data_IF_230359076066
#
_entry.id   IF_230359076066
#
_cell.length_a   1.000
_cell.length_b   1.000
_cell.length_c   1.000
_cell.angle_alpha   90.00
_cell.angle_beta   90.00
_cell.angle_gamma   90.00
#
_symmetry.space_group_name_H-M   'P 1'
#
loop_
_entity.id
_entity.type
_entity.pdbx_description
1 polymer ?
#
# COMPACT_ATOMS: atom_id res chain seq x y z
N UNK A 1 0.67 -3.53 -21.91
CA UNK A 1 1.47 -2.61 -20.57
C UNK A 1 0.91 -3.12 -19.45
N UNK A 2 1.68 -3.18 -18.26
CA UNK A 2 1.15 -3.24 -17.10
C UNK A 2 1.18 -1.92 -16.38
N UNK A 3 -0.32 -1.95 -15.43
CA UNK A 3 0.12 -0.26 -14.75
C UNK A 3 1.14 -0.77 -13.66
N UNK A 4 1.15 0.07 -13.40
CA UNK A 4 2.31 0.14 -12.21
C UNK A 4 2.09 0.95 -10.61
N UNK A 5 1.91 0.83 -9.74
CA UNK A 5 1.63 1.68 -8.38
C UNK A 5 2.60 2.58 -8.08
N UNK A 6 2.22 3.25 -7.93
CA UNK A 6 3.12 4.40 -7.19
C UNK A 6 2.67 5.25 -6.03
N UNK A 7 3.61 5.74 -5.14
CA UNK A 7 2.77 5.88 -3.50
C UNK A 7 2.75 7.07 -4.26
N UNK A 8 1.76 8.00 -3.46
CA UNK A 8 1.78 9.01 -3.23
C UNK A 8 1.19 9.35 -1.46
N UNK A 9 1.84 10.88 -1.28
CA UNK A 9 2.17 11.04 -0.11
C UNK A 9 2.79 10.64 1.06
N UNK A 10 2.86 10.56 2.48
CA UNK A 10 3.78 10.45 3.03
C UNK A 10 3.82 9.54 4.40
N UNK A 11 4.69 8.49 4.97
CA UNK A 11 3.92 7.52 6.00
C UNK A 11 4.86 8.63 7.31
N UNK A 12 4.14 9.01 8.23
CA UNK A 12 4.57 9.72 9.42
C UNK A 12 4.21 8.89 10.74
N UNK A 13 4.77 9.24 11.46
CA UNK A 13 4.10 8.82 12.66
C UNK A 13 3.37 10.07 13.61
N UNK A 14 2.40 9.83 14.42
CA UNK A 14 2.10 10.80 15.18
C UNK A 14 2.83 10.94 16.54
N UNK A 15 2.26 11.91 17.32
CA UNK A 15 2.92 12.28 18.79
C UNK A 15 2.14 10.85 19.91
N UNK A 16 1.41 10.11 19.52
CA UNK A 16 1.13 8.86 20.31
C UNK A 16 1.88 7.55 19.85
N UNK A 17 2.43 7.94 18.60
CA UNK A 17 3.38 6.47 18.11
C UNK A 17 2.39 5.98 17.30
N UNK A 18 1.31 6.21 16.73
CA UNK A 18 0.59 5.46 15.64
C UNK A 18 1.25 5.88 14.10
N UNK A 19 0.95 4.63 13.50
CA UNK A 19 1.32 5.22 11.80
C UNK A 19 0.19 6.41 11.03
N UNK A 20 0.39 7.03 10.20
CA UNK A 20 -0.35 8.29 10.06
C UNK A 20 0.17 8.10 8.10
N UNK A 21 -0.69 7.76 7.40
CA UNK A 21 0.05 8.33 5.97
C UNK A 21 -0.87 9.79 5.67
N UNK A 22 -0.03 10.59 4.96
CA UNK A 22 -1.05 11.59 4.60
C UNK A 22 -0.64 11.77 3.34
N UNK A 23 -1.80 11.74 2.28
CA UNK A 23 -1.82 12.32 1.28
C UNK A 23 -0.86 13.42 0.43
N UNK A 24 -1.23 14.09 -0.75
CA UNK A 24 -0.91 15.10 -0.82
C UNK A 24 -1.82 16.45 -0.62
N UNK A 25 -3.29 15.93 -0.68
CA UNK A 25 -4.19 16.93 0.12
C UNK A 25 -4.24 17.14 1.73
N UNK A 26 -3.46 16.73 2.28
CA UNK A 26 -3.11 17.03 3.57
C UNK A 26 -4.05 16.21 4.45
N UNK A 27 -4.82 15.43 3.96
CA UNK A 27 -5.11 14.24 4.38
C UNK A 27 -4.89 13.13 5.34
N UNK A 28 -4.80 13.58 6.67
CA UNK A 28 -3.97 11.83 7.19
C UNK A 28 -5.20 10.63 7.67
N UNK A 29 -4.60 9.43 7.25
CA UNK A 29 -5.24 8.32 7.66
C UNK A 29 -4.48 7.76 8.90
N UNK A 30 -4.91 7.28 10.03
CA UNK A 30 -4.56 6.27 10.50
C UNK A 30 -4.43 4.93 10.31
N UNK A 31 -3.62 4.10 10.30
CA UNK A 31 -3.38 2.92 9.28
C UNK A 31 -2.52 2.11 10.84
N UNK A 32 -2.54 0.62 9.92
CA UNK A 32 -2.19 -0.66 10.99
C UNK A 32 -0.46 -0.57 9.88
N UNK A 33 -0.08 -1.60 10.77
CA UNK A 33 1.51 -1.91 10.05
C UNK A 33 1.57 -2.82 9.14
N UNK A 34 -0.16 -3.59 8.59
CA UNK A 34 0.17 -4.26 7.67
C UNK A 34 -0.03 -3.10 6.16
N UNK A 35 -1.13 -2.01 6.76
CA UNK A 35 -1.11 -1.11 5.58
C UNK A 35 0.07 0.07 5.02
N UNK A 36 0.69 0.20 6.11
CA UNK A 36 2.29 0.35 6.19
C UNK A 36 2.89 0.18 4.94
N UNK A 37 3.14 -1.73 5.23
CA UNK A 37 3.98 -2.04 5.08
C UNK A 37 3.55 -2.59 3.60
N UNK A 38 2.36 -2.68 2.96
CA UNK A 38 1.54 -2.78 1.85
C UNK A 38 2.47 -1.74 1.27
N UNK A 39 1.53 -0.38 1.39
CA UNK A 39 2.02 0.90 0.85
C UNK A 39 3.52 0.90 0.86
N UNK A 40 4.24 0.77 2.06
CA UNK A 40 5.85 1.09 1.46
C UNK A 40 6.61 0.20 0.08
N UNK A 41 6.05 -1.15 -0.17
CA UNK A 41 6.41 -1.82 -1.00
C UNK A 41 5.43 -1.88 -2.28
N UNK A 42 4.85 -1.23 -2.61
CA UNK A 42 3.85 -0.65 -3.55
C UNK A 42 4.58 0.46 -4.20
N UNK A 43 5.91 0.31 -5.07
CA UNK A 43 6.35 1.67 -5.27
C UNK A 43 7.19 1.05 -6.83
N UNK A 44 6.60 1.48 -7.60
CA UNK A 44 7.63 1.31 -8.61
C UNK A 44 7.09 0.14 -9.46
N UNK A 45 6.06 -0.67 -9.11
CA UNK A 45 5.59 -2.27 -9.27
C UNK A 45 4.17 -2.58 -9.43
N UNK A 46 3.83 -3.19 -10.10
CA UNK A 46 2.36 -3.81 -10.60
C UNK A 46 1.52 -4.11 -9.28
N UNK A 47 0.20 -4.53 -9.36
CA UNK A 47 -0.41 -5.18 -8.37
C UNK A 47 0.19 -6.76 -8.54
N UNK A 48 0.35 -7.64 -9.85
CA UNK A 48 0.91 -9.08 -9.30
C UNK A 48 2.36 -9.38 -8.72
N UNK A 49 2.78 -8.68 -8.77
CA UNK A 49 4.66 -8.37 -8.14
C UNK A 49 4.53 -7.48 -7.11
N UNK A 50 3.57 -6.75 -6.80
CA UNK A 50 3.38 -6.76 -5.09
C UNK A 50 3.02 -7.90 -4.08
N UNK A 51 2.16 -8.86 -4.68
CA UNK A 51 1.24 -9.73 -3.92
C UNK A 51 2.41 -10.99 -4.12
N UNK A 52 3.21 -11.03 -4.92
CA UNK A 52 4.45 -12.38 -5.07
C UNK A 52 5.53 -11.93 -4.55
N UNK A 53 5.80 -10.58 -3.96
CA UNK A 53 6.84 -9.94 -3.23
C UNK A 53 6.40 -10.13 -1.63
N UNK A 54 4.96 -9.99 -1.24
CA UNK A 54 4.42 -9.64 0.07
C UNK A 54 4.13 -11.50 0.03
N UNK A 55 3.94 -12.09 -0.56
CA UNK A 55 3.76 -13.51 -0.74
C UNK A 55 5.60 -14.29 -0.17
N UNK A 56 5.94 -13.97 -0.78
CA UNK A 56 7.22 -14.53 -0.64
C UNK A 56 8.16 -14.14 0.47
N UNK A 57 7.91 -12.88 1.22
CA UNK A 57 8.39 -12.48 1.75
C UNK A 57 7.82 -12.79 3.46
N UNK A 58 6.50 -12.67 3.32
CA UNK A 58 5.63 -13.83 4.49
C UNK A 58 5.35 -15.07 4.43
N UNK A 59 6.01 -15.52 3.11
CA UNK A 59 5.98 -17.30 3.55
C UNK A 59 4.49 -17.57 3.08
N UNK A 60 3.97 -16.89 2.97
CA UNK A 60 1.93 -17.30 2.92
C UNK A 60 1.76 -17.50 1.07
N UNK A 61 1.20 -18.35 0.94
CA UNK A 61 0.30 -18.36 -0.72
C UNK A 61 -0.02 -17.12 -1.30
N UNK A 62 0.21 -16.78 -2.51
CA UNK A 62 -0.20 -15.56 -3.01
C UNK A 62 -1.86 -15.82 -3.07
N UNK A 63 -2.78 -16.50 -3.26
CA UNK A 63 -4.48 -16.91 -3.02
C UNK A 63 -4.50 -16.34 -1.92
N UNK A 64 -3.78 -16.39 -0.82
CA UNK A 64 -4.74 -16.12 0.28
C UNK A 64 -4.35 -14.72 1.01
N UNK A 65 -3.23 -14.44 0.12
CA UNK A 65 -3.44 -13.00 0.41
C UNK A 65 -3.71 -12.00 -0.60
N UNK A 66 -3.87 -12.60 -1.41
CA UNK A 66 -4.35 -11.80 -2.75
C UNK A 66 -5.83 -11.12 -2.86
N UNK A 67 -6.43 -11.44 -2.16
CA UNK A 67 -7.87 -10.74 -1.75
C UNK A 67 -7.39 -9.32 -0.79
N UNK A 68 -6.70 -9.57 0.06
CA UNK A 68 -6.63 -8.80 1.26
C UNK A 68 -5.79 -7.49 0.49
N UNK A 69 -4.47 -8.05 -0.09
CA UNK A 69 -3.30 -6.70 -0.98
C UNK A 69 -4.31 -5.80 -1.77
N UNK A 70 -5.47 -6.78 -3.04
CA UNK A 70 -5.87 -5.87 -3.89
C UNK A 70 -6.75 -4.77 -2.62
N UNK A 71 -7.66 -5.30 -1.98
CA UNK A 71 -8.54 -4.51 -0.92
C UNK A 71 -7.73 -3.11 -0.32
N UNK A 72 -6.33 -3.68 0.17
CA UNK A 72 -5.65 -2.46 0.84
C UNK A 72 -5.14 -1.35 -0.28
N UNK A 73 -4.83 -1.75 -1.57
CA UNK A 73 -4.71 -1.10 -2.79
C UNK A 73 -5.42 -0.33 -3.25
N UNK A 74 -7.05 -0.95 -2.87
CA UNK A 74 -8.00 -0.18 -3.70
C UNK A 74 -8.43 0.83 -2.41
N UNK A 75 -8.32 1.03 -1.70
CA UNK A 75 -8.41 1.61 -0.13
C UNK A 75 -7.50 2.64 -0.87
N UNK A 76 -6.00 2.48 -0.43
CA UNK A 76 -4.82 3.16 -0.66
C UNK A 76 -4.91 4.34 -1.94
N UNK A 77 -5.57 3.59 -2.99
CA UNK A 77 -5.94 4.21 -4.06
C UNK A 77 -7.13 5.31 -4.10
N UNK A 78 -8.47 5.42 -3.21
CA UNK A 78 -9.01 5.91 -2.89
C UNK A 78 -9.02 7.27 -2.06
N UNK A 79 -8.14 6.81 -0.67
CA UNK A 79 -7.23 7.93 -0.33
C UNK A 79 -6.52 8.86 -0.58
N UNK A 80 -6.26 8.41 -2.30
CA UNK A 80 -5.23 9.06 -3.11
C UNK A 80 -3.80 8.72 -2.27
N UNK A 81 -3.15 7.67 -1.58
CA UNK A 81 -2.05 7.42 -1.36
C UNK A 81 -1.31 6.86 -2.41
N UNK A 82 -1.97 6.09 -3.13
CA UNK A 82 -1.48 5.42 -4.52
C UNK A 82 -2.59 6.00 -5.68
N UNK A 83 -1.57 5.62 -6.75
CA UNK A 83 -1.77 6.02 -8.34
C UNK A 83 -1.94 4.72 -9.38
N UNK A 84 -2.05 4.35 -9.90
CA UNK A 84 -1.92 3.51 -11.01
C UNK A 84 -1.87 4.20 -12.38
N UNK A 85 -0.90 3.82 -12.67
CA UNK A 85 0.10 4.67 -13.98
C UNK A 85 0.36 3.40 -15.22
N UNK A 86 0.19 3.68 -16.09
CA UNK A 86 0.52 2.84 -17.73
C UNK A 86 1.92 3.01 -17.78
#
# INVERSE_FOLDING_TARGET
>A
MAMVLKRCGQLMRNKEGSLVLVNEEKEGFLIDEVIAFVWVRAKDISREELVKNISKELNISEEKINNEINTIVDKLKEAKLLKEEE
#
